data_IF_827984687226
#
_entry.id   IF_827984687226
#
_cell.length_a   1.000
_cell.length_b   1.000
_cell.length_c   1.000
_cell.angle_alpha   90.00
_cell.angle_beta   90.00
_cell.angle_gamma   90.00
#
_symmetry.space_group_name_H-M   'P 1'
#
loop_
_entity.id
_entity.type
_entity.pdbx_description
1 polymer ?
#
# COMPACT_ATOMS: atom_id res chain seq x y z
N UNK A 1 3.43 -7.49 -6.84
CA UNK A 1 4.70 -8.00 -6.72
C UNK A 1 5.05 -6.87 -6.20
N UNK A 2 5.24 -5.81 -5.13
CA UNK A 2 5.61 -4.78 -4.84
C UNK A 2 6.75 -4.86 -4.07
N UNK A 3 6.89 -5.12 -3.15
CA UNK A 3 8.20 -6.12 -2.63
C UNK A 3 9.16 -6.63 -2.68
N UNK A 4 9.11 -6.67 -4.47
CA UNK A 4 10.24 -7.79 -5.31
C UNK A 4 10.76 -6.42 -6.10
N UNK A 5 10.16 -5.99 -6.54
CA UNK A 5 10.83 -4.60 -7.26
C UNK A 5 11.89 -3.51 -6.31
N UNK A 6 11.16 -3.48 -5.50
CA UNK A 6 11.52 -2.52 -3.85
C UNK A 6 12.97 -3.18 -3.68
N UNK A 7 12.74 -5.01 -3.47
CA UNK A 7 14.09 -5.38 -3.08
C UNK A 7 15.37 -5.42 -4.01
N UNK A 8 15.06 -5.53 -5.78
CA UNK A 8 15.47 -4.91 -7.04
C UNK A 8 16.22 -3.45 -6.94
N UNK A 9 15.58 -2.55 -6.35
CA UNK A 9 15.77 -1.26 -6.79
C UNK A 9 16.75 -0.96 -5.48
N UNK A 10 16.68 -1.45 -4.63
CA UNK A 10 17.43 -1.22 -3.05
C UNK A 10 19.00 -1.79 -3.38
N UNK A 11 19.03 -3.41 -4.22
CA UNK A 11 20.44 -4.36 -4.65
C UNK A 11 20.72 -3.36 -5.77
N UNK A 12 19.99 -2.91 -7.12
CA UNK A 12 20.69 -2.24 -7.85
C UNK A 12 21.53 -0.38 -7.27
N UNK A 13 20.69 -0.07 -6.19
CA UNK A 13 21.03 1.41 -5.51
C UNK A 13 22.30 1.56 -5.39
N UNK A 14 22.52 0.12 -3.98
CA UNK A 14 23.40 -0.32 -3.50
C UNK A 14 24.63 -0.75 -4.07
N UNK A 15 24.62 -1.51 -5.06
CA UNK A 15 25.46 -2.00 -6.36
C UNK A 15 26.13 -0.78 -6.96
N UNK A 16 25.92 0.37 -7.51
CA UNK A 16 25.62 1.12 -8.10
C UNK A 16 26.72 2.11 -7.28
N UNK A 17 26.38 2.20 -5.92
CA UNK A 17 27.43 2.94 -5.13
C UNK A 17 28.76 1.95 -4.69
N UNK A 18 29.14 1.28 -5.13
CA UNK A 18 30.08 0.28 -4.85
C UNK A 18 30.13 -0.96 -4.01
N UNK A 19 28.97 -0.80 -2.97
CA UNK A 19 28.69 -2.27 -2.04
C UNK A 19 29.35 -3.65 -2.97
N UNK A 20 29.59 -4.23 -2.14
CA UNK A 20 29.93 -5.56 -2.18
C UNK A 20 28.65 -6.24 -1.65
N UNK A 21 28.60 -7.17 -2.54
CA UNK A 21 27.60 -8.19 -2.53
C UNK A 21 27.23 -9.05 -1.04
N UNK A 22 28.31 -9.23 -0.76
CA UNK A 22 28.05 -9.56 0.95
C UNK A 22 27.52 -8.81 1.83
N UNK A 23 27.51 -7.74 1.70
CA UNK A 23 26.98 -6.90 2.93
C UNK A 23 25.68 -6.05 1.96
N UNK A 24 25.69 -5.95 0.75
CA UNK A 24 24.17 -6.30 0.10
C UNK A 24 23.12 -6.61 0.56
N UNK A 25 23.48 -8.37 0.33
CA UNK A 25 22.81 -9.56 0.90
C UNK A 25 22.42 -9.54 2.32
N UNK A 26 23.35 -9.16 3.14
CA UNK A 26 23.14 -8.77 4.87
C UNK A 26 21.90 -8.10 4.85
N UNK A 27 22.06 -6.76 4.28
CA UNK A 27 21.50 -5.76 4.41
C UNK A 27 19.86 -6.37 4.29
N UNK A 28 19.74 -6.92 2.55
CA UNK A 28 18.77 -7.35 2.04
C UNK A 28 17.95 -8.31 2.99
N UNK A 29 18.56 -8.98 3.69
CA UNK A 29 18.19 -10.10 4.43
C UNK A 29 17.40 -9.41 6.12
N UNK A 30 18.64 -8.35 6.53
CA UNK A 30 17.95 -7.90 7.37
C UNK A 30 16.91 -7.01 7.55
N UNK A 31 16.68 -5.91 6.53
CA UNK A 31 15.51 -5.59 5.92
C UNK A 31 14.17 -6.77 5.37
N UNK A 32 14.16 -6.76 7.13
CA UNK A 32 12.54 -7.68 7.33
C UNK A 32 11.74 -7.46 6.92
N UNK A 33 11.13 -7.40 5.32
CA UNK A 33 10.34 -6.85 4.97
C UNK A 33 8.90 -7.52 5.56
N UNK A 34 9.10 -8.53 6.51
CA UNK A 34 8.03 -9.78 7.13
C UNK A 34 7.23 -8.69 7.95
N UNK A 35 7.49 -7.94 8.93
CA UNK A 35 7.13 -6.78 9.54
C UNK A 35 6.35 -5.89 8.80
N UNK A 36 6.20 -5.52 7.31
CA UNK A 36 5.32 -4.33 7.10
C UNK A 36 4.60 -4.81 6.74
N UNK A 37 3.49 -5.65 6.85
CA UNK A 37 2.37 -6.29 7.03
C UNK A 37 1.18 -5.40 7.58
N UNK A 38 1.88 -5.03 9.29
CA UNK A 38 0.57 -4.42 10.06
C UNK A 38 1.10 -3.25 9.50
N UNK A 39 1.87 -2.83 9.22
CA UNK A 39 2.24 -1.61 8.78
C UNK A 39 1.95 -1.14 7.66
N UNK A 40 1.91 -2.07 6.26
CA UNK A 40 0.96 -1.88 5.81
C UNK A 40 -0.30 -1.59 5.46
N UNK A 41 -1.26 -2.49 6.59
CA UNK A 41 -3.04 -2.38 6.87
C UNK A 41 -3.11 -1.08 7.60
N UNK A 42 -1.67 -0.33 8.65
CA UNK A 42 -2.48 0.58 8.81
C UNK A 42 -1.60 1.95 8.03
N UNK A 43 -0.48 1.78 6.53
CA UNK A 43 -0.25 3.27 6.03
C UNK A 43 -1.43 2.83 5.09
N UNK A 44 -2.40 2.43 4.72
CA UNK A 44 -3.83 1.44 3.75
C UNK A 44 -4.84 1.75 4.27
N UNK A 45 -4.79 2.40 5.42
CA UNK A 45 -6.07 2.80 6.67
C UNK A 45 -5.80 4.41 6.45
N UNK A 46 -4.52 4.57 6.71
CA UNK A 46 -4.05 6.32 6.93
C UNK A 46 -4.86 6.93 5.52
N UNK A 47 -4.09 5.87 4.21
CA UNK A 47 -4.53 6.01 2.88
C UNK A 47 -6.42 6.39 2.33
N UNK A 48 -6.84 5.66 3.10
CA UNK A 48 -8.27 5.20 2.60
C UNK A 48 -8.77 6.65 3.63
N UNK A 49 -8.53 7.24 4.48
CA UNK A 49 -8.93 8.16 5.59
C UNK A 49 -8.72 9.40 5.02
N UNK A 50 -7.20 9.35 4.04
CA UNK A 50 -7.15 10.70 3.32
C UNK A 50 -7.70 10.86 2.34
N UNK A 51 -8.34 9.67 1.26
CA UNK A 51 -9.24 9.49 0.28
C UNK A 51 -10.91 10.11 0.66
N UNK A 52 -11.16 9.70 2.14
CA UNK A 52 -12.82 9.76 2.25
C UNK A 52 -12.48 11.36 2.20
N UNK A 53 -12.28 12.29 3.15
CA UNK A 53 -11.88 13.93 3.47
C UNK A 53 -11.29 14.38 2.13
N UNK A 54 -10.65 14.07 1.46
CA UNK A 54 -10.51 14.42 -0.05
C UNK A 54 -12.04 14.32 -1.35
N UNK A 55 -12.90 13.01 -1.46
CA UNK A 55 -13.89 12.91 -2.18
C UNK A 55 -15.36 12.96 -1.65
N UNK A 56 -15.45 13.28 0.02
CA UNK A 56 -16.35 13.29 0.23
C UNK A 56 -17.13 14.15 0.57
N UNK A 57 -16.65 15.10 -0.14
CA UNK A 57 -17.38 17.04 -0.45
C UNK A 57 -17.78 17.08 -1.59
N UNK A 58 -17.28 15.72 -2.68
CA UNK A 58 -18.23 15.58 -4.12
C UNK A 58 -19.12 14.19 -4.19
N UNK A 59 -18.68 13.58 -3.79
CA UNK A 59 -18.98 11.50 -3.89
C UNK A 59 -19.67 11.11 -2.42
N UNK A 60 -20.68 10.88 -3.02
CA UNK A 60 -20.98 9.51 -1.89
C UNK A 60 -21.59 8.34 -2.03
N UNK A 61 -21.94 7.20 -1.14
CA UNK A 61 -22.23 5.98 -1.54
C UNK A 61 -21.34 5.08 -2.65
N UNK A 62 -21.82 4.91 -3.34
CA UNK A 62 -21.02 3.80 -4.49
C UNK A 62 -19.85 4.72 -5.05
N UNK A 63 -20.28 6.13 -5.48
CA UNK A 63 -19.13 6.82 -6.66
C UNK A 63 -17.82 6.67 -5.49
N UNK A 64 -18.25 7.07 -4.28
CA UNK A 64 -17.03 7.48 -2.95
C UNK A 64 -16.30 6.40 -3.06
N UNK A 65 -16.74 5.05 -2.87
CA UNK A 65 -15.64 4.15 -2.91
C UNK A 65 -15.14 3.59 -3.92
N UNK A 66 -15.77 3.89 -4.91
CA UNK A 66 -15.18 3.33 -6.40
C UNK A 66 -13.76 4.50 -6.48
N UNK A 67 -13.71 5.42 -6.03
CA UNK A 67 -13.22 6.28 -6.13
C UNK A 67 -11.82 6.43 -5.28
N UNK A 68 -12.22 6.24 -3.84
CA UNK A 68 -11.32 5.87 -2.56
C UNK A 68 -10.58 4.56 -3.44
N UNK A 69 -11.06 3.37 -3.62
CA UNK A 69 -10.60 2.25 -4.01
C UNK A 69 -9.31 2.39 -5.61
N UNK A 70 -10.26 3.37 -6.35
CA UNK A 70 -9.00 3.71 -7.79
C UNK A 70 -8.23 4.52 -6.73
N UNK A 71 -8.27 5.31 -6.10
CA UNK A 71 -6.86 5.91 -5.52
C UNK A 71 -5.93 5.00 -4.48
N UNK A 72 -6.48 4.18 -3.84
CA UNK A 72 -5.56 3.16 -2.85
C UNK A 72 -4.96 2.03 -4.46
N UNK A 73 -5.45 1.92 -5.50
CA UNK A 73 -4.48 1.44 -6.16
C UNK A 73 -3.27 1.85 -7.09
N UNK A 74 -3.67 3.50 -7.36
CA UNK A 74 -2.78 3.77 -8.13
C UNK A 74 -1.42 4.41 -6.98
N UNK A 75 -1.49 3.77 -5.87
CA UNK A 75 -0.43 4.37 -5.02
C UNK A 75 -0.31 3.00 -4.48
N UNK A 76 -0.25 1.93 -5.45
CA UNK A 76 -0.25 0.63 -5.52
C UNK A 76 0.03 -0.45 -4.63
N UNK A 77 -1.17 -0.06 -3.73
CA UNK A 77 -1.74 -1.40 -2.52
C UNK A 77 -2.04 -2.52 -3.42
N UNK A 78 -2.50 -3.19 -2.93
CA UNK A 78 -2.95 -4.20 -3.73
C UNK A 78 -4.51 -4.66 -3.59
N UNK A 79 -5.19 -5.00 -4.72
CA UNK A 79 -6.77 -4.83 -4.78
C UNK A 79 -7.24 -5.92 -3.50
N UNK A 80 -6.92 -6.74 -2.99
CA UNK A 80 -7.38 -7.81 -2.21
C UNK A 80 -7.42 -7.15 -0.20
N UNK A 81 -6.21 -6.38 -0.11
CA UNK A 81 -5.92 -5.46 1.44
C UNK A 81 -6.54 -4.12 1.09
N UNK A 82 -6.92 -3.89 -0.39
CA UNK A 82 -8.19 -2.50 -0.18
C UNK A 82 -9.44 -3.14 0.21
N UNK A 83 -10.08 -4.14 -0.83
CA UNK A 83 -11.30 -4.80 -0.64
C UNK A 83 -11.16 -5.10 1.45
N UNK A 84 -10.46 -5.69 1.54
CA UNK A 84 -10.71 -6.42 3.27
C UNK A 84 -10.66 -5.05 3.88
N UNK A 85 -9.89 -4.13 3.84
CA UNK A 85 -9.79 -2.86 5.01
C UNK A 85 -11.13 -2.05 4.37
N UNK A 86 -11.58 -2.12 3.38
CA UNK A 86 -12.49 -1.25 2.89
C UNK A 86 -13.92 -2.05 3.52
N UNK A 87 -14.09 -3.01 3.63
CA UNK A 87 -15.07 -4.05 4.12
C UNK A 87 -15.06 -4.24 5.91
N UNK A 88 -13.98 -4.14 6.01
CA UNK A 88 -13.33 -3.79 7.53
C UNK A 88 -14.03 -2.47 8.12
N UNK A 89 -14.03 -1.40 7.49
CA UNK A 89 -14.56 -0.30 7.94
C UNK A 89 -15.73 0.17 7.69
N UNK A 90 -16.69 -0.78 7.90
CA UNK A 90 -18.18 -0.65 7.80
C UNK A 90 -18.74 0.00 6.97
N UNK A 91 -18.66 0.17 5.64
CA UNK A 91 -18.84 1.05 4.37
C UNK A 91 -20.72 0.68 4.48
N UNK A 92 -21.60 1.13 5.13
CA UNK A 92 -22.42 0.98 5.40
C UNK A 92 -22.94 0.58 3.67
N UNK A 93 -23.73 -0.89 3.59
CA UNK A 93 -24.07 -1.04 2.02
C UNK A 93 -25.28 -0.24 2.34
N UNK A 94 -25.92 0.95 1.61
CA UNK A 94 -26.81 1.14 1.36
C UNK A 94 -26.87 0.46 -0.26
N UNK A 95 -27.53 -0.75 0.17
CA UNK A 95 -28.03 -1.22 -0.69
C UNK A 95 -29.49 -0.34 -1.67
N UNK A 96 -29.13 0.07 -2.89
CA UNK A 96 -30.58 0.45 -3.27
C UNK A 96 -31.54 -0.37 -3.62
#
# INVERSE_FOLDING_TARGET
>A
SSVIKTKNTIRNKLMTRGYSNSVIDKVILELDYSSNKENEDVLLEKLIKKAIKRYERKYQGYDLKTRIYRYCLTQGFHSEDISVLMDRMEWSHDED
#
